data_IF_248167713235
#
_entry.id   IF_248167713235
#
_cell.length_a   1.000
_cell.length_b   1.000
_cell.length_c   1.000
_cell.angle_alpha   90.00
_cell.angle_beta   90.00
_cell.angle_gamma   90.00
#
_symmetry.space_group_name_H-M   'P 1'
#
loop_
_entity.id
_entity.type
_entity.pdbx_description
1 polymer ?
#
# COMPACT_ATOMS: atom_id res chain seq x y z
N UNK A 1 -31.00 7.68 -2.90
CA UNK A 1 -30.14 7.28 -4.31
C UNK A 1 -29.74 6.07 -3.98
N UNK A 2 -30.05 4.81 -4.40
CA UNK A 2 -29.57 3.46 -4.31
C UNK A 2 -28.07 4.06 -4.43
N UNK A 3 -27.81 3.26 -3.63
CA UNK A 3 -26.14 3.06 -3.38
C UNK A 3 -25.91 1.84 -3.85
N UNK A 4 -25.99 1.38 -4.74
CA UNK A 4 -25.49 -0.03 -5.50
C UNK A 4 -24.30 0.10 -6.12
N UNK A 5 -24.14 -1.73 -5.44
CA UNK A 5 -22.80 -1.64 -5.64
C UNK A 5 -21.86 -1.93 -7.09
N UNK A 6 -21.13 -1.06 -7.69
CA UNK A 6 -20.82 -1.25 -9.32
C UNK A 6 -19.76 -2.48 -9.57
N UNK A 7 -19.30 -2.60 -8.47
CA UNK A 7 -17.54 -3.56 -8.66
C UNK A 7 -17.10 -3.66 -7.60
N UNK A 8 -16.34 -4.76 -7.30
CA UNK A 8 -15.37 -4.89 -6.46
C UNK A 8 -14.11 -5.28 -6.99
N UNK A 9 -13.21 -4.86 -6.35
CA UNK A 9 -11.31 -5.04 -6.45
C UNK A 9 -10.98 -5.50 -5.02
N UNK A 10 -10.04 -6.41 -4.49
CA UNK A 10 -9.20 -6.52 -3.91
C UNK A 10 -7.72 -6.03 -4.41
N UNK A 11 -7.25 -4.92 -3.14
CA UNK A 11 -5.79 -4.16 -2.96
C UNK A 11 -5.18 -5.01 -2.03
N UNK A 12 -3.87 -6.04 -2.34
CA UNK A 12 -3.37 -6.63 -1.66
C UNK A 12 -1.55 -6.18 -1.38
N UNK A 13 -1.13 -5.57 -0.29
CA UNK A 13 -0.42 -5.01 0.11
C UNK A 13 0.79 -6.35 0.33
N UNK A 14 1.68 -6.17 0.01
CA UNK A 14 3.29 -7.60 0.73
C UNK A 14 4.26 -6.55 1.38
N UNK A 15 4.23 -6.53 2.56
CA UNK A 15 5.77 -5.66 2.94
C UNK A 15 7.19 -6.61 3.23
N UNK A 16 8.30 -6.26 2.87
CA UNK A 16 9.21 -6.99 3.06
C UNK A 16 10.49 -6.10 3.37
N UNK A 17 11.86 -6.66 3.61
CA UNK A 17 12.51 -6.03 4.14
C UNK A 17 14.07 -6.32 3.30
N UNK A 18 15.03 -5.09 3.63
CA UNK A 18 16.39 -5.56 2.97
C UNK A 18 17.19 -5.29 4.09
N UNK A 19 17.47 -5.73 5.08
CA UNK A 19 17.96 -4.61 6.04
C UNK A 19 17.28 -3.56 6.55
N UNK A 20 17.63 -2.47 7.02
CA UNK A 20 17.10 -1.62 7.51
C UNK A 20 16.34 -0.42 6.52
N UNK A 21 16.12 -1.30 5.18
CA UNK A 21 15.36 -1.26 3.90
C UNK A 21 13.78 -1.81 3.93
N UNK A 22 13.20 -0.55 4.31
CA UNK A 22 11.48 -1.19 3.42
C UNK A 22 11.18 -1.26 2.66
N UNK A 23 10.53 -2.28 2.30
CA UNK A 23 9.73 -2.53 0.67
C UNK A 23 8.56 -2.80 0.69
N UNK A 24 8.01 -2.87 -0.63
CA UNK A 24 6.45 -2.91 -0.74
C UNK A 24 6.56 -3.75 -2.21
N UNK A 25 5.50 -4.45 -2.30
CA UNK A 25 4.60 -4.54 -3.20
C UNK A 25 3.30 -4.47 -3.13
N UNK A 26 2.61 -3.85 -3.84
CA UNK A 26 1.20 -4.56 -3.95
C UNK A 26 0.48 -4.98 -5.26
N UNK A 27 -0.13 -5.39 -4.95
CA UNK A 27 -1.49 -6.17 -6.27
C UNK A 27 -2.61 -5.71 -5.91
N UNK A 28 -3.53 -5.31 -7.02
CA UNK A 28 -4.85 -4.59 -7.98
C UNK A 28 -5.15 -6.14 -7.91
N UNK A 29 -6.61 -6.48 -8.04
CA UNK A 29 -7.43 -7.79 -8.60
C UNK A 29 -9.02 -7.49 -8.60
N UNK A 30 -8.92 -7.29 -10.13
CA UNK A 30 -10.65 -6.96 -10.04
C UNK A 30 -11.26 -8.51 -10.02
N UNK A 31 -12.29 -8.08 -9.14
CA UNK A 31 -13.25 -9.24 -8.78
C UNK A 31 -14.15 -9.11 -9.75
N UNK A 32 -14.92 -7.93 -9.96
CA UNK A 32 -16.12 -7.84 -11.07
C UNK A 32 -16.25 -6.03 -10.78
N UNK A 33 -17.46 -5.50 -12.08
CA UNK A 33 -17.65 -4.49 -12.67
C UNK A 33 -16.76 -3.99 -13.80
N UNK A 34 -16.67 -2.72 -13.34
CA UNK A 34 -16.08 -1.74 -14.94
C UNK A 34 -14.86 -2.09 -15.07
N UNK A 35 -13.98 -1.71 -15.79
CA UNK A 35 -12.24 -1.67 -15.67
C UNK A 35 -11.81 -0.42 -14.82
N UNK A 36 -10.98 -0.65 -14.38
CA UNK A 36 -10.63 0.20 -12.90
C UNK A 36 -8.79 0.45 -13.39
N UNK A 37 -8.84 1.72 -13.94
CA UNK A 37 -7.42 2.59 -14.02
C UNK A 37 -6.67 3.40 -12.47
N UNK A 38 -6.06 2.63 -12.23
CA UNK A 38 -5.27 3.16 -11.02
C UNK A 38 -4.79 4.80 -11.47
N UNK A 39 -5.16 5.33 -10.51
CA UNK A 39 -4.55 6.82 -10.49
C UNK A 39 -3.65 6.89 -9.28
N UNK A 40 -3.82 7.17 -8.12
CA UNK A 40 -2.57 7.22 -7.42
C UNK A 40 -2.52 6.68 -6.45
N UNK A 41 -0.77 5.91 -6.01
CA UNK A 41 -1.10 5.01 -5.15
C UNK A 41 0.42 4.57 -4.51
N UNK A 42 0.17 5.31 -3.05
CA UNK A 42 1.74 5.33 -2.55
C UNK A 42 1.84 4.23 -1.74
N UNK A 43 2.97 3.75 -0.27
CA UNK A 43 4.14 3.35 0.62
C UNK A 43 4.37 4.22 0.96
N UNK A 44 3.60 4.57 2.62
CA UNK A 44 4.24 5.14 3.11
C UNK A 44 5.04 4.78 4.57
N UNK A 45 6.49 4.76 4.62
CA UNK A 45 6.75 5.05 5.91
C UNK A 45 6.69 5.77 6.80
N UNK A 46 6.10 5.38 7.68
CA UNK A 46 5.69 6.25 9.17
C UNK A 46 6.41 5.96 10.11
N UNK A 47 7.14 6.73 11.25
CA UNK A 47 7.35 6.88 12.16
C UNK A 47 6.31 6.87 13.28
N UNK A 48 5.89 5.57 14.09
CA UNK A 48 5.09 5.35 14.97
C UNK A 48 5.34 6.53 16.58
N UNK A 49 4.96 7.24 16.49
CA UNK A 49 4.90 8.07 18.01
C UNK A 49 3.66 8.31 18.70
N UNK A 50 3.56 8.99 19.62
CA UNK A 50 2.23 9.70 20.50
C UNK A 50 1.84 10.71 19.78
N UNK A 51 1.09 10.66 18.93
CA UNK A 51 0.40 12.33 18.15
C UNK A 51 0.48 11.67 16.64
N UNK A 52 0.74 13.03 15.72
CA UNK A 52 0.07 12.92 14.53
C UNK A 52 1.82 11.99 14.16
N UNK A 53 1.41 10.78 13.29
CA UNK A 53 3.10 10.26 13.02
C UNK A 53 4.15 11.16 12.03
N UNK A 54 4.99 10.69 11.98
CA UNK A 54 6.64 11.53 11.34
C UNK A 54 6.48 10.67 10.19
N UNK A 55 7.00 11.12 8.92
CA UNK A 55 7.33 10.42 7.65
C UNK A 55 8.68 9.94 7.68
N UNK A 56 9.11 8.62 7.54
CA UNK A 56 10.09 8.16 7.31
C UNK A 56 10.53 7.79 5.53
N UNK A 57 9.64 8.38 4.78
CA UNK A 57 9.46 8.22 3.26
C UNK A 57 8.78 7.79 2.43
N UNK A 58 8.86 7.57 1.46
CA UNK A 58 7.53 6.50 0.82
C UNK A 58 7.97 6.47 -0.63
N UNK A 59 7.14 5.62 -1.60
CA UNK A 59 7.60 4.89 -2.78
C UNK A 59 6.16 5.11 -3.56
N UNK A 60 5.80 5.47 -4.77
CA UNK A 60 5.07 5.26 -5.35
C UNK A 60 5.00 3.51 -6.11
N UNK A 61 3.65 3.13 -6.39
CA UNK A 61 3.19 1.50 -6.56
C UNK A 61 2.47 2.00 -7.93
N UNK A 62 2.95 2.07 -9.29
CA UNK A 62 2.38 2.64 -10.25
C UNK A 62 2.08 1.01 -11.10
N UNK A 63 0.75 0.50 -11.06
CA UNK A 63 -0.10 -0.49 -11.61
C UNK A 63 -0.66 -0.26 -12.63
N UNK A 64 -0.76 -0.71 -13.23
CA UNK A 64 -1.72 -1.36 -14.79
C UNK A 64 -3.24 -1.15 -14.30
N UNK A 65 -3.47 -1.10 -15.74
CA UNK A 65 -5.51 -0.86 -15.71
C UNK A 65 -5.65 -2.40 -15.41
N UNK A 66 -6.63 -2.80 -14.38
CA UNK A 66 -7.23 -3.92 -14.85
C UNK A 66 -8.51 -4.48 -15.15
N UNK A 67 -8.84 -5.42 -15.46
CA UNK A 67 -10.21 -5.64 -16.60
C UNK A 67 -10.44 -6.86 -15.92
N UNK A 68 -11.63 -7.08 -17.10
CA UNK A 68 -12.22 -8.74 -16.86
C UNK A 68 -11.20 -9.50 -17.67
N UNK A 69 -10.48 -8.99 -18.65
CA UNK A 69 -9.41 -9.83 -19.37
C UNK A 69 -8.03 -9.20 -18.96
N UNK A 70 -7.91 -8.52 -18.45
CA UNK A 70 -6.45 -8.56 -17.46
C UNK A 70 -6.92 -8.22 -16.26
N UNK A 71 -6.86 -9.12 -15.32
CA UNK A 71 -7.79 -9.15 -13.67
C UNK A 71 -6.77 -9.18 -12.75
N UNK A 72 -5.37 -8.72 -13.08
CA UNK A 72 -4.56 -8.58 -11.90
C UNK A 72 -3.37 -7.33 -12.46
N UNK A 73 -2.69 -6.96 -11.10
CA UNK A 73 -1.53 -5.60 -11.49
C UNK A 73 -0.69 -5.83 -10.23
N UNK A 74 0.49 -6.19 -10.61
CA UNK A 74 1.63 -6.05 -9.15
C UNK A 74 2.29 -4.49 -10.00
N UNK A 75 2.44 -4.01 -8.99
CA UNK A 75 3.28 -2.99 -8.75
C UNK A 75 4.38 -3.56 -7.73
N UNK A 76 5.86 -3.44 -7.86
CA UNK A 76 6.60 -2.61 -9.36
C UNK A 76 6.55 -4.08 -10.12
N UNK A 77 6.17 -5.33 -9.61
CA UNK A 77 6.29 -6.49 -10.09
C UNK A 77 6.06 -7.98 -9.82
N UNK A 78 5.14 -8.83 -10.31
CA UNK A 78 5.16 -10.28 -9.54
C UNK A 78 6.33 -10.76 -8.71
N UNK A 79 7.28 -10.56 -9.01
CA UNK A 79 8.52 -10.50 -8.03
C UNK A 79 9.99 -9.81 -7.64
N UNK A 80 9.65 -8.45 -7.72
CA UNK A 80 10.29 -7.59 -7.18
C UNK A 80 9.61 -6.69 -6.14
N UNK A 81 10.55 -6.10 -5.79
CA UNK A 81 9.91 -4.61 -4.40
C UNK A 81 10.37 -3.36 -5.06
N UNK A 82 9.68 -2.16 -4.51
CA UNK A 82 9.93 -1.09 -4.26
C UNK A 82 10.75 -0.90 -3.04
N UNK A 83 11.55 -0.06 -2.83
CA UNK A 83 12.35 0.07 -1.57
C UNK A 83 12.34 1.40 -1.46
N UNK A 84 12.16 1.70 -0.38
CA UNK A 84 13.01 3.20 0.28
C UNK A 84 13.92 3.31 0.06
N UNK A 85 14.38 4.78 -0.61
CA UNK A 85 15.44 5.00 -0.98
C UNK A 85 16.80 5.84 0.15
N UNK A 86 15.68 5.83 1.36
CA UNK A 86 16.94 6.46 2.50
C UNK A 86 16.74 4.83 3.74
N UNK A 87 18.47 4.69 4.09
CA UNK A 87 18.08 3.96 4.99
C UNK A 87 17.95 4.04 6.35
N UNK A 88 17.19 3.32 6.83
CA UNK A 88 16.84 3.97 8.63
C UNK A 88 17.86 3.34 9.52
N UNK A 89 18.22 4.41 10.11
CA UNK A 89 19.58 4.09 11.23
C UNK A 89 19.12 4.07 12.82
N UNK A 90 18.16 4.40 13.28
CA UNK A 90 17.28 4.39 14.42
C UNK A 90 16.57 3.38 14.59
N UNK A 91 16.42 2.61 15.97
CA UNK A 91 16.16 1.14 16.56
C UNK A 91 14.64 2.27 16.88
N UNK A 92 13.65 3.17 15.88
CA UNK A 92 12.90 3.37 16.70
C UNK A 92 11.73 2.65 16.14
N UNK A 93 10.30 2.71 16.43
CA UNK A 93 8.87 1.91 15.91
C UNK A 93 8.39 2.61 14.94
N UNK A 94 8.60 1.89 13.55
CA UNK A 94 7.79 2.39 12.43
C UNK A 94 6.41 1.45 12.05
N UNK A 95 5.78 2.25 11.20
CA UNK A 95 4.67 0.48 10.56
C UNK A 95 4.58 1.95 8.88
N UNK A 96 3.68 0.96 8.51
CA UNK A 96 3.35 1.91 6.88
C UNK A 96 2.20 1.43 6.50
N UNK A 97 1.83 2.83 6.19
CA UNK A 97 0.41 3.15 5.67
C UNK A 97 0.65 3.25 3.90
N UNK A 98 -0.52 2.47 3.37
CA UNK A 98 -1.08 2.74 1.61
C UNK A 98 -2.36 3.27 1.73
N UNK A 99 -1.89 3.94 0.46
CA UNK A 99 -2.71 4.68 -0.08
C UNK A 99 -3.06 4.39 -1.48
N UNK A 100 -4.70 4.85 -2.09
CA UNK A 100 -4.86 4.49 -3.06
C UNK A 100 -5.83 5.18 -4.04
N UNK A 101 -5.64 5.57 -5.07
CA UNK A 101 -6.80 6.07 -5.78
C UNK A 101 -7.04 5.33 -6.84
N UNK A 102 -8.50 5.42 -7.73
CA UNK A 102 -8.67 5.06 -9.11
C UNK A 102 -9.62 5.78 -9.73
N UNK A 103 -9.93 5.43 -11.32
CA UNK A 103 -11.44 5.87 -11.55
C UNK A 103 -11.77 4.46 -12.44
N UNK A 104 -13.04 4.57 -12.11
CA UNK A 104 -13.28 3.14 -13.26
C UNK A 104 -14.35 3.82 -14.32
N UNK A 105 -14.23 3.16 -15.08
CA UNK A 105 -15.18 3.36 -16.82
C UNK A 105 -16.67 3.37 -16.37
N UNK A 106 -16.86 4.20 -16.83
CA UNK A 106 -18.13 4.83 -17.16
C UNK A 106 -18.46 5.78 -15.99
N UNK A 107 -17.75 6.55 -15.02
CA UNK A 107 -17.90 7.37 -13.85
C UNK A 107 -16.56 8.51 -14.14
N UNK A 108 -17.11 9.58 -13.89
CA UNK A 108 -16.08 10.89 -13.81
C UNK A 108 -15.51 11.23 -12.59
N UNK A 109 -15.75 10.66 -11.54
CA UNK A 109 -15.59 10.53 -10.13
C UNK A 109 -13.90 9.66 -9.76
N UNK A 110 -12.92 10.07 -9.17
CA UNK A 110 -11.81 9.98 -8.91
C UNK A 110 -12.21 8.74 -7.56
N UNK A 111 -11.90 7.35 -7.03
CA UNK A 111 -12.55 6.99 -6.25
C UNK A 111 -11.29 6.55 -5.08
N UNK A 112 -11.24 6.74 -3.48
CA UNK A 112 -10.23 6.75 -3.19
C UNK A 112 -10.55 5.06 -2.11
N UNK A 113 -8.87 5.16 -2.05
CA UNK A 113 -9.02 3.34 -1.25
C UNK A 113 -9.22 3.88 0.22
N UNK A 114 -9.53 3.24 1.44
CA UNK A 114 -9.30 3.17 2.66
C UNK A 114 -8.10 3.08 2.85
N UNK A 115 -7.01 3.68 3.71
CA UNK A 115 -5.66 3.80 3.74
C UNK A 115 -5.53 1.94 4.70
N UNK A 116 -4.89 1.47 3.95
CA UNK A 116 -4.00 -0.13 4.71
C UNK A 116 -3.19 0.41 5.98
N UNK A 117 -3.58 -0.34 6.58
CA UNK A 117 -2.22 -0.04 7.86
C UNK A 117 -1.34 -1.37 7.44
N UNK A 118 -0.35 -1.79 7.32
CA UNK A 118 0.90 -2.60 7.79
C UNK A 118 0.84 -2.99 9.26
N UNK A 119 1.65 -3.85 9.44
CA UNK A 119 1.94 -4.35 10.68
C UNK A 119 3.30 -3.16 11.01
N UNK A 120 2.83 -3.19 12.29
CA UNK A 120 4.11 -2.24 12.88
C UNK A 120 5.32 -2.90 13.24
N UNK A 121 6.75 -2.85 12.98
CA UNK A 121 8.08 -3.19 12.78
C UNK A 121 8.91 -2.46 13.45
N UNK A 122 9.85 -2.74 14.23
CA UNK A 122 11.41 -1.93 14.58
C UNK A 122 12.27 -2.01 13.56
N UNK A 123 13.35 -1.21 13.72
CA UNK A 123 14.35 -1.18 12.47
C UNK A 123 15.02 -2.77 12.28
N UNK A 124 15.21 -3.09 11.18
CA UNK A 124 15.47 -4.38 10.70
C UNK A 124 17.45 -4.41 10.53
N UNK A 125 18.03 -5.21 11.87
CA UNK A 125 19.00 -5.28 11.80
C UNK A 125 18.82 -6.93 11.59
N UNK A 126 19.68 -7.97 11.70
CA UNK A 126 19.92 -9.33 11.84
C UNK A 126 18.67 -10.25 11.79
N UNK A 127 17.72 -9.23 12.56
CA UNK A 127 16.35 -9.24 13.00
C UNK A 127 15.50 -9.13 12.88
N UNK A 128 14.24 -8.90 11.54
CA UNK A 128 13.19 -7.99 12.31
C UNK A 128 11.87 -8.50 12.95
N UNK A 129 11.78 -7.32 13.91
CA UNK A 129 10.99 -7.93 14.79
C UNK A 129 9.73 -6.79 14.88
N UNK A 130 8.88 -7.62 14.37
CA UNK A 130 7.45 -7.91 13.94
C UNK A 130 6.85 -7.20 15.46
N UNK A 131 5.83 -6.33 15.89
CA UNK A 131 5.18 -6.14 16.89
C UNK A 131 3.88 -6.16 16.66
N UNK A 132 2.68 -6.37 17.05
CA UNK A 132 1.42 -5.80 16.89
C UNK A 132 0.97 -5.09 18.17
N UNK A 133 0.50 -3.96 18.16
CA UNK A 133 -0.01 -3.74 19.20
C UNK A 133 -1.12 -3.17 18.08
N UNK A 134 -2.55 -2.92 18.73
CA UNK A 134 -3.62 -2.77 18.37
C UNK A 134 -3.65 -1.18 17.70
N UNK A 135 -4.27 -0.91 16.72
CA UNK A 135 -4.40 0.43 16.54
C UNK A 135 -5.40 0.78 16.89
N UNK A 136 -4.97 1.45 18.44
CA UNK A 136 -6.20 2.17 19.48
C UNK A 136 -6.06 4.19 18.57
N UNK A 137 -7.32 4.21 18.85
CA UNK A 137 -7.47 5.55 17.48
C UNK A 137 -6.79 6.62 18.59
#
# INVERSE_FOLDING_TARGET
MNTTVVGRIDFVVRQAFNGAYPRWRGLLIWDSGPTVRPNLFWADCRINRSGPDGFCGNVELDFSNITSTSWRSWAPSSTGYNQLSTRLSNNTTYHDDLHGSFKADGYSQTFGLGTIHTGRWRQCGPNCKYYQVPWLP
#
